data_IF_427454534380
#
_entry.id   IF_427454534380
#
_cell.length_a   1.000
_cell.length_b   1.000
_cell.length_c   1.000
_cell.angle_alpha   90.00
_cell.angle_beta   90.00
_cell.angle_gamma   90.00
#
_symmetry.space_group_name_H-M   'P 1'
#
loop_
_entity.id
_entity.type
_entity.pdbx_description
1 polymer ?
#
# COMPACT_ATOMS: atom_id res chain seq x y z
N UNK A 1 1.16 11.29 -12.27
CA UNK A 1 0.86 10.73 -10.60
C UNK A 1 -1.00 10.22 -10.45
N UNK A 2 -0.34 8.99 -10.77
CA UNK A 2 -1.68 8.03 -11.02
C UNK A 2 -2.02 7.82 -9.32
N UNK A 3 -3.48 8.36 -9.44
CA UNK A 3 -4.48 8.26 -8.00
C UNK A 3 -4.67 6.77 -7.66
N UNK A 4 -4.85 6.51 -6.57
CA UNK A 4 -5.64 5.19 -6.46
C UNK A 4 -7.30 5.09 -7.13
N UNK A 5 -8.00 5.90 -7.29
CA UNK A 5 -9.20 6.22 -8.27
C UNK A 5 -8.99 6.03 -9.51
N UNK A 6 -7.82 6.53 -10.21
CA UNK A 6 -7.53 5.93 -11.62
C UNK A 6 -7.00 4.51 -11.87
N UNK A 7 -6.13 4.07 -10.48
CA UNK A 7 -5.62 2.71 -10.68
C UNK A 7 -7.23 1.67 -10.28
N UNK A 8 -8.04 1.66 -9.79
CA UNK A 8 -8.93 0.71 -9.30
C UNK A 8 -9.74 0.98 -10.33
N UNK A 9 -10.09 2.13 -11.22
CA UNK A 9 -10.36 1.82 -12.70
C UNK A 9 -9.93 1.23 -14.08
N UNK A 10 -8.90 1.49 -13.66
CA UNK A 10 -7.75 0.50 -14.68
C UNK A 10 -7.49 -0.25 -14.74
N UNK A 11 -7.69 -1.19 -13.18
CA UNK A 11 -7.66 -2.63 -13.19
C UNK A 11 -8.55 -3.36 -13.17
N UNK A 12 -9.49 -2.72 -12.61
CA UNK A 12 -10.91 -3.82 -12.29
C UNK A 12 -12.37 -3.40 -13.63
N UNK A 13 -11.70 -2.26 -14.28
CA UNK A 13 -12.66 -1.54 -15.02
C UNK A 13 -14.40 -1.23 -14.66
N UNK A 14 -14.05 -0.65 -13.04
CA UNK A 14 -14.97 0.17 -12.81
C UNK A 14 -14.52 0.94 -11.90
N UNK A 15 -15.68 2.11 -12.02
CA UNK A 15 -15.52 3.55 -12.00
C UNK A 15 -16.47 4.00 -10.78
N UNK A 16 -15.26 3.50 -9.65
CA UNK A 16 -15.71 3.95 -8.49
C UNK A 16 -15.56 5.38 -8.37
N UNK A 17 -17.25 6.14 -7.46
CA UNK A 17 -17.10 7.63 -7.42
C UNK A 17 -15.88 7.38 -5.97
N UNK A 18 -15.60 8.61 -5.88
CA UNK A 18 -14.37 8.98 -5.36
C UNK A 18 -14.30 9.18 -3.78
N UNK A 19 -15.74 9.56 -3.29
CA UNK A 19 -15.96 9.34 -1.82
C UNK A 19 -16.21 7.74 -1.69
N UNK A 20 -16.29 7.15 -2.62
CA UNK A 20 -16.90 5.46 -2.74
C UNK A 20 -15.89 4.30 -2.29
N UNK A 21 -14.35 5.24 -2.58
CA UNK A 21 -13.46 4.09 -2.81
C UNK A 21 -12.92 3.40 -1.76
N UNK A 22 -13.40 3.71 -0.10
CA UNK A 22 -12.83 3.34 1.35
C UNK A 22 -14.26 2.45 1.24
N UNK A 23 -15.08 2.43 0.88
CA UNK A 23 -15.95 1.18 1.39
C UNK A 23 -16.26 0.19 -0.10
N UNK A 24 -15.56 0.83 -1.26
CA UNK A 24 -15.10 -0.15 -2.05
C UNK A 24 -14.55 -0.73 -1.88
N UNK A 25 -13.02 -0.60 -1.14
CA UNK A 25 -11.72 -1.40 -0.42
C UNK A 25 -12.32 -2.30 1.06
N UNK A 26 -13.13 -1.60 1.51
CA UNK A 26 -13.86 -2.86 2.84
C UNK A 26 -14.09 -4.26 2.11
N UNK A 27 -14.59 -4.19 1.50
CA UNK A 27 -15.64 -5.58 0.75
C UNK A 27 -14.51 -6.47 -0.52
N UNK A 28 -13.69 -5.56 -1.12
CA UNK A 28 -12.79 -6.08 -1.99
C UNK A 28 -11.27 -6.35 -1.90
N UNK A 29 -11.01 -7.08 -2.07
CA UNK A 29 -8.89 -7.44 -2.43
C UNK A 29 -8.93 -6.72 -3.20
N UNK A 30 -7.93 -6.02 -3.32
CA UNK A 30 -7.10 -5.17 -4.28
C UNK A 30 -6.15 -5.87 -4.64
N UNK A 31 -6.11 -6.14 -5.75
CA UNK A 31 -5.01 -7.35 -6.46
C UNK A 31 -3.91 -6.54 -7.52
N UNK A 32 -2.84 -6.33 -7.20
CA UNK A 32 -2.08 -5.16 -7.29
C UNK A 32 -0.34 -6.32 -7.57
N UNK A 33 -0.58 -7.52 -8.11
CA UNK A 33 0.50 -8.04 -8.17
C UNK A 33 1.92 -7.64 -9.50
N UNK A 34 2.71 -7.40 -8.73
CA UNK A 34 3.66 -6.77 -9.89
C UNK A 34 3.30 -5.39 -10.82
N UNK A 35 2.58 -4.83 -9.71
CA UNK A 35 2.22 -3.69 -10.30
C UNK A 35 3.43 -2.36 -10.22
N UNK A 36 3.14 -1.32 -11.29
CA UNK A 36 4.37 -0.40 -11.61
C UNK A 36 3.67 0.72 -10.87
N UNK A 37 3.92 1.13 -9.99
CA UNK A 37 2.83 2.00 -8.86
C UNK A 37 4.18 3.39 -8.72
N UNK A 38 5.24 3.67 -9.29
CA UNK A 38 6.39 4.66 -9.50
C UNK A 38 5.21 5.96 -8.52
N UNK A 39 5.87 6.67 -7.94
CA UNK A 39 5.04 8.05 -8.11
C UNK A 39 3.65 8.12 -7.47
N UNK A 40 2.73 7.14 -7.66
CA UNK A 40 1.68 7.10 -7.11
C UNK A 40 1.11 7.41 -5.88
N UNK A 41 -0.04 8.46 -5.70
CA UNK A 41 -0.43 8.73 -4.65
C UNK A 41 -1.53 7.83 -4.12
N UNK A 42 -1.07 7.29 -2.94
CA UNK A 42 -1.95 6.06 -2.16
C UNK A 42 -2.00 6.45 -0.91
N UNK A 43 -1.64 7.86 -0.31
CA UNK A 43 -2.00 8.25 0.66
C UNK A 43 -3.45 8.60 0.77
N UNK A 44 -3.71 7.73 2.53
CA UNK A 44 -4.93 7.61 2.96
C UNK A 44 -5.09 6.11 2.33
N UNK A 45 -5.13 5.61 1.45
CA UNK A 45 -5.84 4.58 0.91
C UNK A 45 -5.82 3.18 1.83
N UNK A 46 -7.48 2.20 1.69
CA UNK A 46 -7.27 1.31 2.38
C UNK A 46 -6.82 0.16 1.14
N UNK A 47 -5.33 -0.03 1.77
CA UNK A 47 -4.96 -1.77 1.47
C UNK A 47 -4.95 -2.38 2.07
N UNK A 48 -5.75 -2.86 2.96
CA UNK A 48 -5.92 -4.24 3.99
C UNK A 48 -5.97 -5.20 3.47
N UNK A 49 -5.37 -5.71 3.38
CA UNK A 49 -5.29 -7.93 2.64
C UNK A 49 -4.76 -7.54 1.56
N UNK A 50 -4.46 -6.39 0.33
CA UNK A 50 -4.27 -6.43 -0.61
C UNK A 50 -3.40 -6.85 -1.33
N UNK A 51 -3.27 -7.38 -2.53
CA UNK A 51 -2.39 -8.33 -2.77
C UNK A 51 -0.76 -7.42 -3.54
N UNK A 52 0.15 -7.26 -2.77
CA UNK A 52 1.20 -6.08 -3.77
C UNK A 52 2.16 -7.30 -4.01
N UNK A 53 2.26 -8.60 -4.19
CA UNK A 53 3.11 -9.34 -4.24
C UNK A 53 4.20 -8.90 -5.84
N UNK A 54 5.39 -8.62 -5.45
CA UNK A 54 6.45 -7.85 -6.52
C UNK A 54 5.97 -6.64 -6.89
N UNK A 55 5.23 -5.71 -5.93
CA UNK A 55 4.75 -4.73 -6.57
C UNK A 55 5.94 -3.67 -6.88
N UNK A 56 5.96 -2.58 -7.75
CA UNK A 56 6.98 -1.75 -7.81
C UNK A 56 6.58 -0.66 -7.23
N UNK A 57 6.81 -0.18 -5.87
CA UNK A 57 6.19 0.89 -5.08
C UNK A 57 7.11 2.13 -4.70
N UNK A 58 8.18 2.13 -5.26
CA UNK A 58 9.52 2.88 -5.39
C UNK A 58 8.96 4.39 -5.03
N UNK A 59 9.36 5.20 -4.37
CA UNK A 59 8.75 6.56 -4.22
C UNK A 59 7.87 6.88 -4.61
N UNK A 60 6.52 6.05 -3.99
CA UNK A 60 5.04 5.90 -3.32
C UNK A 60 4.49 6.63 -2.25
N UNK A 61 3.72 7.92 -2.75
CA UNK A 61 3.36 8.07 -0.97
C UNK A 61 2.57 7.02 -0.55
N UNK A 62 2.26 6.56 0.38
CA UNK A 62 1.50 5.86 1.38
C UNK A 62 1.54 6.19 2.81
N UNK A 63 1.72 7.29 2.93
CA UNK A 63 1.31 8.08 3.96
C UNK A 63 -0.16 8.13 4.74
N UNK A 64 -0.22 7.48 5.94
CA UNK A 64 -1.28 7.38 6.40
C UNK A 64 -2.30 5.93 6.21
N UNK A 65 -1.70 5.11 4.95
CA UNK A 65 -2.29 4.18 4.42
C UNK A 65 -2.70 3.05 5.22
N UNK A 66 -3.46 2.49 4.99
CA UNK A 66 -4.03 0.90 5.69
C UNK A 66 -3.61 -0.33 4.93
N UNK A 67 -2.32 -0.89 5.44
CA UNK A 67 -1.86 -1.52 4.56
C UNK A 67 -1.69 -2.74 5.31
N UNK A 68 -2.58 -2.63 6.41
CA UNK A 68 -2.79 -4.64 7.78
C UNK A 68 -3.24 -5.57 6.75
N UNK A 69 -2.22 -6.41 7.00
CA UNK A 69 -2.29 -7.69 6.53
C UNK A 69 -1.98 -7.53 5.10
N UNK A 70 -1.46 -6.94 4.10
CA UNK A 70 -1.15 -7.07 2.82
C UNK A 70 -0.03 -8.17 2.67
N UNK A 71 -0.63 -8.45 1.29
CA UNK A 71 1.24 -9.24 1.00
C UNK A 71 2.52 -8.28 0.29
N UNK A 72 3.65 -7.67 0.85
CA UNK A 72 4.39 -6.98 0.28
C UNK A 72 5.42 -8.11 -0.23
N UNK A 73 5.25 -9.38 -0.22
CA UNK A 73 6.22 -10.15 -0.63
C UNK A 73 7.45 -9.41 -1.70
N UNK A 74 8.43 -9.71 -1.57
CA UNK A 74 9.32 -9.23 -2.79
C UNK A 74 9.20 -8.02 -3.83
N UNK A 75 8.20 -7.02 -2.54
CA UNK A 75 7.55 -5.70 -3.54
C UNK A 75 9.27 -4.34 -3.08
N UNK A 76 9.40 -3.98 -3.99
CA UNK A 76 10.12 -2.78 -3.83
C UNK A 76 9.57 -1.64 -3.17
N UNK A 77 9.88 -1.12 -2.30
CA UNK A 77 9.23 -0.10 -1.24
C UNK A 77 10.33 1.25 -0.97
N UNK A 78 11.25 1.06 -1.82
CA UNK A 78 12.75 2.18 -2.18
C UNK A 78 11.92 3.56 -1.73
N UNK A 79 12.30 4.26 -0.83
CA UNK A 79 11.92 5.27 -0.86
C UNK A 79 10.84 5.80 -0.71
N UNK A 80 9.53 4.83 -0.76
CA UNK A 80 8.40 5.13 -0.17
C UNK A 80 8.08 5.95 1.30
N UNK A 81 7.13 6.88 1.14
CA UNK A 81 6.72 7.18 2.07
C UNK A 81 5.84 6.85 3.17
N UNK A 82 6.30 6.64 4.22
CA UNK A 82 5.21 5.20 4.82
C UNK A 82 5.18 6.12 6.00
N UNK A 83 4.91 6.85 6.25
CA UNK A 83 4.90 7.66 7.66
C UNK A 83 3.30 7.70 8.03
N UNK A 84 3.39 7.21 9.23
CA UNK A 84 2.06 6.27 9.93
C UNK A 84 0.95 5.50 9.53
N UNK A 85 1.88 5.17 8.06
CA UNK A 85 1.08 3.81 7.60
C UNK A 85 1.18 2.46 8.67
N UNK A 86 -0.13 1.73 8.86
CA UNK A 86 -0.64 0.65 9.18
C UNK A 86 -0.25 -1.11 8.07
N UNK A 87 1.21 -0.98 9.10
CA UNK A 87 2.00 -2.12 8.22
C UNK A 87 1.59 -3.45 9.13
N UNK A 88 0.60 -3.64 10.13
CA UNK A 88 0.18 -4.43 10.94
C UNK A 88 -0.18 -5.64 10.62
N UNK A 89 0.82 -6.88 10.41
CA UNK A 89 0.17 -8.49 10.06
C UNK A 89 0.73 -8.38 8.54
N UNK A 90 1.17 -7.31 7.92
CA UNK A 90 1.96 -7.17 6.79
C UNK A 90 3.08 -8.20 6.36
N UNK A 91 2.94 -8.59 5.42
CA UNK A 91 4.14 -9.68 5.29
C UNK A 91 5.27 -9.10 3.84
N UNK A 92 6.32 -8.37 4.39
CA UNK A 92 7.65 -7.64 4.07
C UNK A 92 8.68 -8.64 4.25
N UNK A 93 7.92 -9.48 3.76
CA UNK A 93 9.66 -10.89 3.28
C UNK A 93 9.85 -10.80 1.40
N UNK A 94 11.36 -10.21 1.74
CA UNK A 94 12.16 -9.93 0.56
C UNK A 94 11.73 -8.78 0.11
N UNK A 95 10.65 -7.72 0.94
CA UNK A 95 10.74 -6.40 0.41
C UNK A 95 11.85 -5.81 0.48
N UNK A 96 12.01 -4.53 -0.44
CA UNK A 96 13.11 -3.33 -0.66
C UNK A 96 12.65 -2.43 0.43
N UNK A 97 13.23 -2.44 1.45
CA UNK A 97 12.94 -1.28 2.17
C UNK A 97 14.51 -0.21 2.32
N UNK A 98 14.48 0.64 2.58
CA UNK A 98 16.11 1.56 3.11
C UNK A 98 16.02 2.01 4.35
N UNK A 99 17.13 1.68 5.23
CA UNK A 99 17.34 1.63 6.83
C UNK A 99 16.37 3.49 7.18
N UNK A 100 16.41 4.53 6.53
CA UNK A 100 15.49 5.66 6.94
C UNK A 100 14.12 5.29 6.87
N UNK A 101 13.44 4.25 6.16
CA UNK A 101 12.32 4.07 5.94
C UNK A 101 11.59 2.97 7.29
N UNK A 102 12.51 2.06 7.76
CA UNK A 102 12.30 0.74 9.25
C UNK A 102 12.72 2.32 9.68
N UNK A 103 13.40 3.33 9.85
CA UNK A 103 13.34 4.25 11.13
C UNK A 103 11.87 5.34 11.35
N UNK A 104 11.13 5.49 9.93
CA UNK A 104 9.55 6.06 10.08
C UNK A 104 8.66 4.97 10.44
N UNK A 105 8.74 3.93 10.62
CA UNK A 105 8.22 2.95 11.06
C UNK A 105 7.97 2.91 12.88
N UNK A 106 6.91 3.26 13.14
CA UNK A 106 6.79 3.04 14.91
C UNK A 106 6.79 1.47 14.93
N UNK A 107 7.88 0.96 15.81
CA UNK A 107 7.53 -0.52 16.23
C UNK A 107 6.08 -0.24 17.20
N UNK A 108 5.00 -0.52 17.05
CA UNK A 108 3.96 -0.96 18.13
C UNK A 108 4.92 -2.16 18.90
N UNK A 109 5.40 -1.78 20.06
CA UNK A 109 5.78 -2.58 21.07
C UNK A 109 4.73 -3.44 22.08
N UNK A 110 4.27 -4.66 21.67
CA UNK A 110 2.95 -5.41 22.44
C UNK A 110 3.17 -5.16 23.65
N UNK A 111 3.06 -4.52 24.47
CA UNK A 111 2.90 -4.22 26.23
C UNK A 111 2.80 -5.65 26.16
N UNK A 112 3.65 -6.60 27.24
CA UNK A 112 3.33 -8.01 27.55
C UNK A 112 2.91 -7.67 28.68
#
# INVERSE_FOLDING_TARGET
>A
MKTLHEMIKYLTGIDVEQDKISDYLEEEVLYLQGANLIDADLSVANLRSADLFGANLKDVNLKNANLRGADLWCANLEYANLRSANLENACLVGARITKKQLDQLIVIEEDE
#
